data_IF_967789589533
#
_entry.id   IF_967789589533
#
_cell.length_a   1.000
_cell.length_b   1.000
_cell.length_c   1.000
_cell.angle_alpha   90.00
_cell.angle_beta   90.00
_cell.angle_gamma   90.00
#
_symmetry.space_group_name_H-M   'P 1'
#
loop_
_entity.id
_entity.type
_entity.pdbx_description
1 polymer ?
#
# COMPACT_ATOMS: atom_id res chain seq x y z
N UNK A 1 -34.45 43.04 14.90
CA UNK A 1 -33.66 42.18 14.33
C UNK A 1 -32.83 41.57 15.27
N UNK A 2 -33.63 40.10 15.88
CA UNK A 2 -33.15 39.09 17.43
C UNK A 2 -32.01 38.84 16.71
N UNK A 3 -30.96 39.40 17.70
CA UNK A 3 -29.68 39.22 18.03
C UNK A 3 -29.56 37.74 18.26
N UNK A 4 -30.07 37.20 18.96
CA UNK A 4 -30.55 35.68 19.17
C UNK A 4 -30.32 34.66 17.80
N UNK A 5 -30.48 34.73 16.91
CA UNK A 5 -30.78 34.43 15.20
C UNK A 5 -28.96 34.44 15.29
N UNK A 6 -28.27 35.17 15.18
CA UNK A 6 -26.58 34.85 14.74
C UNK A 6 -25.42 34.46 16.04
N UNK A 7 -26.60 34.08 17.13
CA UNK A 7 -25.19 33.41 17.96
C UNK A 7 -25.86 32.00 18.08
N UNK A 8 -27.16 31.26 17.54
CA UNK A 8 -27.21 29.93 17.00
C UNK A 8 -26.68 29.42 15.84
N UNK A 9 -26.30 30.52 14.70
CA UNK A 9 -26.04 29.95 13.51
C UNK A 9 -24.32 29.80 13.82
N UNK A 10 -23.78 30.62 14.37
CA UNK A 10 -22.28 30.74 14.75
C UNK A 10 -21.81 28.79 15.14
N UNK A 11 -22.93 29.08 16.49
CA UNK A 11 -22.68 27.70 17.36
C UNK A 11 -22.86 26.57 16.78
N UNK A 12 -23.87 26.51 15.51
CA UNK A 12 -23.85 24.92 14.76
C UNK A 12 -22.60 25.19 13.93
N UNK A 13 -22.03 26.32 13.08
CA UNK A 13 -21.12 26.32 12.17
C UNK A 13 -19.47 26.05 13.11
N UNK A 14 -19.58 26.04 14.27
CA UNK A 14 -17.86 25.83 15.03
C UNK A 14 -18.51 24.41 15.42
N UNK A 15 -19.43 23.81 15.83
CA UNK A 15 -19.59 22.38 16.17
C UNK A 15 -19.44 21.84 14.97
N UNK A 16 -20.18 22.05 13.59
CA UNK A 16 -19.69 21.40 12.18
C UNK A 16 -18.48 21.25 11.84
N UNK A 17 -17.29 22.42 11.89
CA UNK A 17 -16.37 22.56 12.11
C UNK A 17 -15.09 21.46 13.05
N UNK A 18 -16.09 21.40 14.01
CA UNK A 18 -15.11 20.89 15.22
C UNK A 18 -15.63 18.93 14.68
N UNK A 19 -16.64 19.02 14.04
CA UNK A 19 -16.55 17.13 14.07
C UNK A 19 -16.29 16.87 12.30
N UNK A 20 -15.79 18.15 11.57
CA UNK A 20 -14.93 17.93 10.30
C UNK A 20 -13.75 16.95 11.08
N UNK A 21 -13.11 18.30 11.71
CA UNK A 21 -11.46 18.16 12.29
C UNK A 21 -11.44 16.90 13.47
N UNK A 22 -12.82 16.45 13.77
CA UNK A 22 -12.57 15.04 14.35
C UNK A 22 -12.51 14.39 13.90
N UNK A 23 -13.47 13.98 12.28
CA UNK A 23 -13.41 13.19 11.74
C UNK A 23 -12.43 13.20 10.39
N UNK A 24 -11.35 13.99 10.41
CA UNK A 24 -10.30 14.28 9.77
C UNK A 24 -9.16 13.41 10.45
N UNK A 25 -9.19 13.68 12.03
CA UNK A 25 -7.87 13.15 12.92
C UNK A 25 -8.26 11.21 12.61
N UNK A 26 -9.10 11.01 12.19
CA UNK A 26 -9.44 9.63 12.25
C UNK A 26 -9.08 8.38 11.39
N UNK A 27 -8.55 9.04 10.12
CA UNK A 27 -7.87 8.79 8.62
C UNK A 27 -6.66 8.94 9.41
N UNK A 28 -5.86 7.97 9.68
CA UNK A 28 -4.13 8.12 9.60
C UNK A 28 -3.68 8.31 8.31
N UNK A 29 -3.63 9.65 7.96
CA UNK A 29 -2.47 9.93 6.78
C UNK A 29 -1.07 9.40 7.40
N UNK A 30 -0.85 7.97 6.95
CA UNK A 30 0.31 7.35 6.99
C UNK A 30 1.33 8.02 5.90
N UNK A 31 1.95 9.11 6.52
CA UNK A 31 2.69 9.88 5.95
C UNK A 31 4.02 9.29 5.19
N UNK A 32 4.20 8.67 4.07
CA UNK A 32 5.22 7.83 3.52
C UNK A 32 6.54 8.55 4.39
N UNK A 33 7.01 7.20 5.67
CA UNK A 33 7.79 7.57 6.10
C UNK A 33 9.31 7.04 5.41
N UNK A 34 9.52 8.04 4.98
CA UNK A 34 11.07 7.19 4.39
C UNK A 34 12.53 6.78 5.29
N UNK A 35 11.83 5.64 6.10
CA UNK A 35 12.19 5.12 6.94
C UNK A 35 12.23 3.25 6.66
N UNK A 36 13.23 2.49 7.08
CA UNK A 36 12.86 1.71 6.62
C UNK A 36 12.01 0.82 8.29
N UNK A 37 10.74 0.54 8.21
CA UNK A 37 9.87 0.61 9.15
C UNK A 37 10.29 -1.12 9.58
N UNK A 38 9.53 -1.37 11.35
CA UNK A 38 9.87 -2.77 11.40
C UNK A 38 8.52 -3.49 10.55
N UNK A 39 9.21 -4.69 10.66
CA UNK A 39 7.89 -5.93 9.93
C UNK A 39 6.80 -6.23 10.63
N UNK A 40 5.27 -6.50 10.24
CA UNK A 40 4.38 -6.69 10.83
C UNK A 40 4.46 -7.79 11.79
N UNK A 41 4.05 -7.98 12.68
CA UNK A 41 4.15 -9.29 13.82
C UNK A 41 3.32 -10.17 13.13
N UNK A 42 2.43 -10.30 11.86
CA UNK A 42 2.11 -11.07 11.14
C UNK A 42 2.96 -12.13 9.94
N UNK A 43 4.42 -10.90 9.74
CA UNK A 43 4.52 -10.83 8.35
C UNK A 43 5.40 -12.36 7.92
N UNK A 44 5.88 -12.90 9.12
CA UNK A 44 6.54 -14.20 9.57
C UNK A 44 5.56 -15.70 8.57
N UNK A 45 3.98 -15.01 9.15
CA UNK A 45 3.35 -15.91 8.33
C UNK A 45 2.41 -15.71 6.70
N UNK A 46 3.12 -14.86 6.16
CA UNK A 46 3.01 -14.41 4.79
C UNK A 46 4.47 -14.39 4.52
N UNK A 47 4.83 -15.51 3.68
CA UNK A 47 6.38 -15.70 2.73
C UNK A 47 5.69 -15.03 1.49
N UNK A 48 6.91 -14.11 1.01
CA UNK A 48 7.03 -14.08 -0.55
C UNK A 48 7.92 -14.62 -1.23
N UNK A 49 7.46 -15.09 -2.38
CA UNK A 49 8.42 -15.96 -2.87
C UNK A 49 8.25 -15.21 -4.53
N UNK A 50 9.03 -15.95 -5.40
CA UNK A 50 9.00 -15.77 -6.88
C UNK A 50 8.51 -14.28 -7.64
N UNK A 51 9.64 -13.66 -6.96
CA UNK A 51 10.07 -12.19 -7.03
C UNK A 51 10.51 -12.12 -8.94
N UNK A 52 9.36 -11.31 -9.57
CA UNK A 52 9.92 -11.10 -11.03
C UNK A 52 9.08 -9.04 -11.39
N UNK A 53 10.57 -9.27 -11.71
CA UNK A 53 10.28 -7.69 -12.41
C UNK A 53 9.65 -6.93 -13.76
N UNK A 54 9.35 -6.21 -14.42
CA UNK A 54 8.88 -5.92 -15.68
C UNK A 54 8.45 -4.63 -15.86
N UNK A 55 8.69 -4.32 -17.17
CA UNK A 55 8.04 -3.03 -17.53
C UNK A 55 7.37 -2.71 -18.83
N UNK A 56 6.61 -1.87 -18.75
CA UNK A 56 5.64 -1.57 -19.64
C UNK A 56 5.74 0.09 -19.74
N UNK A 57 5.61 0.58 -20.97
CA UNK A 57 5.83 2.02 -21.79
C UNK A 57 4.39 2.14 -22.39
N UNK A 58 3.42 3.16 -21.94
CA UNK A 58 2.44 3.28 -22.45
C UNK A 58 1.86 4.31 -24.07
N UNK A 59 1.07 4.35 -24.81
CA UNK A 59 1.30 5.07 -25.85
C UNK A 59 1.24 6.71 -26.10
N UNK A 60 1.15 6.73 -24.50
CA UNK A 60 1.69 8.35 -24.15
C UNK A 60 2.85 8.50 -23.90
N UNK A 61 3.66 7.33 -23.73
CA UNK A 61 5.36 7.55 -23.19
C UNK A 61 5.70 7.18 -21.91
N UNK A 62 4.27 6.90 -21.07
CA UNK A 62 4.63 6.48 -19.68
C UNK A 62 4.98 5.45 -19.51
N UNK A 63 5.72 5.20 -18.30
CA UNK A 63 6.49 4.36 -18.47
C UNK A 63 6.15 3.56 -16.39
N UNK A 64 5.77 2.39 -16.93
CA UNK A 64 5.12 1.59 -15.63
C UNK A 64 6.70 0.56 -14.94
N UNK A 65 6.78 0.15 -14.27
CA UNK A 65 7.39 -0.85 -13.65
C UNK A 65 6.89 -1.71 -12.17
N UNK A 66 6.78 -2.87 -12.77
CA UNK A 66 5.80 -3.56 -11.57
C UNK A 66 6.84 -4.46 -11.10
N UNK A 67 6.61 -5.02 -10.11
CA UNK A 67 6.87 -6.43 -9.46
C UNK A 67 5.87 -6.43 -9.51
N UNK A 68 5.66 -8.62 -9.72
CA UNK A 68 4.90 -9.37 -9.30
C UNK A 68 5.98 -10.25 -8.53
N UNK A 69 4.69 -11.21 -7.70
CA UNK A 69 5.02 -12.09 -6.67
C UNK A 69 4.48 -12.60 -6.20
N UNK A 70 4.53 -14.07 -5.68
CA UNK A 70 4.03 -14.69 -5.21
C UNK A 70 3.64 -14.58 -3.38
N UNK A 71 2.76 -14.79 -2.72
CA UNK A 71 2.29 -15.00 -1.39
C UNK A 71 1.39 -15.56 -0.98
N UNK A 72 2.16 -16.18 0.37
CA UNK A 72 1.24 -17.16 1.16
C UNK A 72 0.76 -16.85 2.33
N UNK A 73 -0.46 -17.61 3.19
CA UNK A 73 -1.00 -17.37 4.52
C UNK A 73 -0.56 -18.56 4.89
N UNK A 74 0.37 -18.74 5.88
CA UNK A 74 1.04 -19.65 6.27
C UNK A 74 0.26 -19.79 7.79
N UNK A 75 -0.41 -18.82 8.06
CA UNK A 75 -0.95 -18.66 9.58
C UNK A 75 -2.14 -18.93 9.70
N UNK A 76 -2.61 -18.55 10.64
CA UNK A 76 -4.47 -18.91 11.16
C UNK A 76 -5.30 -17.90 11.07
N UNK A 77 -4.97 -16.61 10.90
CA UNK A 77 -6.13 -15.41 10.76
C UNK A 77 -6.43 -15.06 9.31
N UNK A 78 -7.46 -15.33 8.83
CA UNK A 78 -7.88 -14.10 7.63
C UNK A 78 -7.16 -13.09 7.38
N UNK A 79 -6.48 -12.76 6.49
CA UNK A 79 -5.89 -11.73 6.16
C UNK A 79 -6.43 -10.78 5.10
N UNK A 80 -7.03 -9.50 5.07
CA UNK A 80 -7.62 -8.63 4.64
C UNK A 80 -7.41 -7.51 4.27
N UNK A 81 -6.00 -7.43 5.02
CA UNK A 81 -4.86 -6.55 4.09
C UNK A 81 -3.35 -6.00 4.13
N UNK A 82 -3.09 -5.62 3.53
CA UNK A 82 -1.26 -6.09 3.54
C UNK A 82 -0.52 -5.13 2.36
N UNK A 83 0.09 -4.20 3.76
CA UNK A 83 1.10 -2.89 3.74
C UNK A 83 2.33 -3.49 3.15
N UNK A 84 3.08 -2.97 2.16
CA UNK A 84 4.80 -3.61 1.99
C UNK A 84 5.37 -1.99 1.87
N UNK A 85 6.51 -2.06 1.91
CA UNK A 85 7.71 -0.93 1.67
C UNK A 85 8.35 -2.24 1.15
N UNK A 86 8.82 -1.58 -0.60
CA UNK A 86 10.02 -1.93 -1.31
C UNK A 86 10.50 -0.74 -0.91
N UNK A 87 11.86 -1.60 -1.41
CA UNK A 87 13.02 -1.04 -0.86
C UNK A 87 14.02 -1.17 -2.41
N UNK A 88 14.30 -0.08 -2.74
CA UNK A 88 15.19 0.08 -4.05
C UNK A 88 16.43 0.53 -4.02
N UNK A 89 17.56 -0.70 -4.09
CA UNK A 89 18.61 0.07 -3.50
C UNK A 89 19.43 0.47 -4.80
N UNK A 90 20.40 1.90 -3.61
CA UNK A 90 21.07 2.35 -4.91
C UNK A 90 22.27 2.55 -5.35
N UNK A 91 22.68 2.50 -6.05
CA UNK A 91 23.84 1.91 -7.12
C UNK A 91 25.38 2.74 -6.46
N UNK A 92 25.19 3.78 -5.49
CA UNK A 92 26.26 4.31 -5.16
C UNK A 92 26.75 3.99 -3.72
N UNK A 93 25.71 2.41 -3.25
CA UNK A 93 25.47 2.08 -1.66
C UNK A 93 24.99 3.43 -0.64
N UNK A 94 24.05 4.16 -1.10
CA UNK A 94 23.46 5.14 -0.09
C UNK A 94 22.44 4.32 0.30
N UNK A 95 21.33 5.21 0.97
CA UNK A 95 20.27 4.67 1.82
C UNK A 95 19.14 4.27 0.85
N UNK A 96 18.77 2.91 0.71
CA UNK A 96 17.66 2.53 -0.57
C UNK A 96 16.49 3.18 -0.68
N UNK A 97 16.07 4.09 -1.75
CA UNK A 97 14.62 4.18 -1.93
C UNK A 97 13.47 3.55 -1.46
N UNK A 98 12.67 4.11 -0.75
CA UNK A 98 11.58 3.31 -0.03
C UNK A 98 9.97 3.70 -0.54
N UNK A 99 9.83 3.06 -0.95
CA UNK A 99 8.22 3.35 -1.23
C UNK A 99 7.28 2.01 -0.62
N UNK A 100 6.30 3.05 0.02
CA UNK A 100 5.26 2.28 0.65
C UNK A 100 3.41 1.99 0.23
N UNK A 101 3.67 0.85 -0.14
CA UNK A 101 2.20 0.84 -1.06
C UNK A 101 1.31 -0.59 0.16
N UNK A 102 -0.41 -0.75 -0.48
CA UNK A 102 -1.13 -1.84 -0.39
C UNK A 102 -0.55 -2.65 -0.75
N UNK A 103 -0.69 -3.86 -0.73
CA UNK A 103 -0.42 -4.95 -1.97
C UNK A 103 -1.77 -5.49 -2.83
N UNK A 104 -1.59 -6.09 -3.76
CA UNK A 104 -2.68 -5.74 -4.88
C UNK A 104 -2.38 -7.61 -5.26
N UNK A 105 -3.62 -8.36 -5.25
CA UNK A 105 -3.63 -9.44 -5.65
C UNK A 105 -3.91 -9.62 -7.10
N UNK A 106 -3.34 -10.37 -7.59
CA UNK A 106 -3.73 -10.62 -9.61
C UNK A 106 -4.75 -10.95 -9.10
N UNK A 107 -6.15 -10.90 -10.46
CA UNK A 107 -7.29 -11.57 -10.10
C UNK A 107 -7.38 -12.34 -11.52
N UNK A 108 -6.75 -11.85 -12.65
CA UNK A 108 -7.05 -12.27 -13.72
C UNK A 108 -5.62 -11.79 -14.53
N UNK A 109 -4.69 -12.40 -15.65
CA UNK A 109 -3.89 -12.80 -16.42
C UNK A 109 -3.84 -12.51 -17.85
N UNK A 110 -5.30 -12.18 -18.09
CA UNK A 110 -5.74 -12.59 -19.89
C UNK A 110 -7.59 -11.98 -19.85
N UNK A 111 -7.69 -10.94 -20.67
CA UNK A 111 -6.60 -10.45 -22.15
C UNK A 111 -5.57 -9.15 -21.40
N UNK A 112 -5.45 -8.74 -20.12
CA UNK A 112 -4.52 -7.93 -19.39
C UNK A 112 -4.93 -8.27 -18.19
N UNK A 113 -3.35 -8.01 -17.47
CA UNK A 113 -3.36 -8.41 -15.92
C UNK A 113 -4.39 -7.28 -15.26
N UNK A 114 -5.20 -7.75 -14.49
CA UNK A 114 -5.59 -6.61 -13.67
C UNK A 114 -6.15 -7.32 -12.36
N UNK A 115 -5.44 -6.08 -11.18
CA UNK A 115 -5.39 -6.67 -9.69
C UNK A 115 -6.83 -6.17 -9.10
N UNK A 116 -6.51 -6.81 -7.77
CA UNK A 116 -7.76 -6.31 -6.98
C UNK A 116 -7.44 -5.93 -5.44
N UNK A 117 -7.87 -5.68 -4.33
CA UNK A 117 -7.35 -5.20 -3.03
C UNK A 117 -7.27 -6.74 -2.59
N UNK A 118 -6.74 -6.67 -1.45
CA UNK A 118 -6.46 -8.16 -0.04
C UNK A 118 -7.98 -8.19 0.18
N UNK A 119 -8.88 -6.97 0.64
CA UNK A 119 -9.80 -6.78 1.10
C UNK A 119 -10.75 -7.33 0.10
N UNK A 120 -11.22 -6.97 -0.51
CA UNK A 120 -12.09 -7.93 -2.29
C UNK A 120 -11.84 -9.38 -1.92
N UNK A 121 -10.49 -9.92 -1.80
CA UNK A 121 -10.43 -11.48 -1.41
C UNK A 121 -9.31 -11.69 -0.41
N UNK A 122 -9.87 -11.64 0.10
CA UNK A 122 -9.44 -12.16 1.89
C UNK A 122 -8.46 -13.54 1.49
N UNK A 123 -7.31 -13.68 2.36
CA UNK A 123 -6.39 -14.86 2.31
C UNK A 123 -6.53 -15.32 3.32
N UNK A 124 -7.29 -16.47 3.30
CA UNK A 124 -7.73 -17.29 4.35
C UNK A 124 -6.36 -17.88 4.79
N UNK A 125 -6.18 -19.26 5.62
CA UNK A 125 -5.36 -19.87 6.26
C UNK A 125 -5.24 -20.83 4.97
N UNK A 126 -3.80 -21.04 4.54
CA UNK A 126 -3.52 -21.83 3.18
C UNK A 126 -3.36 -21.09 2.42
N UNK A 127 -4.52 -19.91 2.01
CA UNK A 127 -4.61 -19.62 0.73
C UNK A 127 -2.98 -19.36 0.20
N UNK A 128 -3.03 -19.15 -1.55
CA UNK A 128 -1.82 -18.15 -1.84
C UNK A 128 -2.21 -17.74 -2.76
N UNK A 129 -1.46 -16.67 -3.47
CA UNK A 129 -2.00 -15.49 -4.66
C UNK A 129 -0.73 -15.16 -5.37
N UNK A 130 -0.85 -15.02 -6.60
CA UNK A 130 0.05 -13.90 -7.24
C UNK A 130 -0.32 -12.78 -7.02
N UNK A 131 0.65 -11.55 -6.72
CA UNK A 131 0.70 -10.01 -6.51
C UNK A 131 1.28 -9.39 -7.76
N UNK A 132 1.07 -8.05 -7.78
CA UNK A 132 1.61 -7.25 -8.33
C UNK A 132 1.20 -5.55 -7.36
N UNK A 133 2.63 -5.21 -7.53
CA UNK A 133 3.12 -4.21 -7.15
C UNK A 133 3.58 -2.86 -8.22
N UNK A 134 2.83 -1.79 -8.27
CA UNK A 134 3.00 -0.65 -9.10
C UNK A 134 3.79 0.32 -9.17
N UNK A 135 4.45 0.76 -9.98
CA UNK A 135 5.40 1.63 -9.85
C UNK A 135 5.20 2.83 -11.17
N UNK A 136 4.74 3.88 -10.86
CA UNK A 136 4.89 5.36 -12.08
C UNK A 136 6.35 5.75 -12.27
N UNK A 137 7.15 5.93 -11.60
CA UNK A 137 8.34 5.97 -11.60
C UNK A 137 9.30 5.16 -10.91
N UNK A 138 10.25 4.71 -11.36
CA UNK A 138 11.72 4.04 -10.21
C UNK A 138 12.95 5.17 -10.11
N UNK A 139 13.22 5.23 -9.01
CA UNK A 139 14.38 6.66 -8.93
C UNK A 139 15.30 5.97 -9.78
N UNK A 140 16.17 7.38 -10.18
CA UNK A 140 17.54 7.05 -11.19
C UNK A 140 18.65 6.91 -10.39
N UNK A 141 18.33 6.64 -8.87
CA UNK A 141 19.42 6.12 -8.45
C UNK A 141 19.87 4.50 -8.11
N UNK A 142 18.57 3.83 -8.59
CA UNK A 142 18.74 2.32 -8.69
C UNK A 142 19.40 1.55 -9.33
N UNK A 143 20.24 0.29 -8.06
CA UNK A 143 21.17 -0.03 -8.72
C UNK A 143 20.11 -1.31 -9.63
N UNK A 144 19.37 -1.21 -10.63
CA UNK A 144 18.81 -2.50 -11.26
C UNK A 144 19.04 -3.65 -10.45
N UNK A 145 19.19 -4.06 -9.50
CA UNK A 145 18.53 -5.04 -8.52
C UNK A 145 17.18 -5.28 -8.23
N UNK A 146 17.07 -6.62 -7.69
CA UNK A 146 15.75 -7.00 -7.62
C UNK A 146 15.86 -6.03 -6.26
N UNK A 147 14.47 -5.55 -6.10
CA UNK A 147 14.02 -4.70 -5.01
C UNK A 147 13.72 -6.02 -3.83
N UNK A 148 14.18 -5.47 -2.46
CA UNK A 148 13.91 -5.71 -1.44
C UNK A 148 12.05 -5.61 -0.63
N UNK A 149 11.04 -6.54 -0.63
CA UNK A 149 9.63 -6.42 -0.81
C UNK A 149 9.65 -6.75 0.72
N UNK A 150 8.70 -6.06 1.84
CA UNK A 150 8.97 -5.81 3.24
C UNK A 150 7.48 -6.00 3.40
N UNK A 151 6.68 -7.18 4.50
CA UNK A 151 5.62 -6.89 4.66
C UNK A 151 5.44 -5.56 6.25
N UNK A 152 5.18 -4.64 6.15
CA UNK A 152 5.00 -3.57 6.81
C UNK A 152 3.51 -3.67 8.14
N UNK A 153 2.50 -3.96 7.19
CA UNK A 153 1.48 -3.94 8.04
C UNK A 153 0.43 -5.20 7.47
N UNK A 154 -0.15 -5.79 8.62
CA UNK A 154 -1.16 -6.73 8.06
C UNK A 154 -2.22 -6.39 9.04
N UNK A 155 -3.96 -6.75 8.27
CA UNK A 155 -5.14 -6.33 8.59
C UNK A 155 -5.86 -7.47 8.52
N UNK A 156 -5.92 -8.11 9.74
CA UNK A 156 -6.91 -9.76 9.54
C UNK A 156 -8.01 -9.60 10.65
N UNK A 157 -8.99 -10.58 10.34
CA UNK A 157 -10.47 -10.55 11.21
C UNK A 157 -10.15 -12.05 11.59
#
# INVERSE_FOLDING_TARGET
MPVAAWGVAALVVVLVVIGMIVASRGKGRTTPTNSIQRLAAYAGSLPVSQLAMSESTSIAGGKSTFVDGHIKNTGTATVTGITVQVLFGNAEGSAPTIETQPLTLIRTRQPYIDTQSVGSSPLNPGDERDFRLIFESIPDSWNMEMPEVRVVGVETK
#
